data_IF_033639794610
#
_entry.id   IF_033639794610
#
_cell.length_a   1.000
_cell.length_b   1.000
_cell.length_c   1.000
_cell.angle_alpha   90.00
_cell.angle_beta   90.00
_cell.angle_gamma   90.00
#
_symmetry.space_group_name_H-M   'P 1'
#
loop_
_entity.id
_entity.type
_entity.pdbx_description
1 polymer ?
#
# COMPACT_ATOMS: atom_id res chain seq x y z
N UNK A 1 -5.63 7.84 -4.61
CA UNK A 1 -4.58 7.82 -4.07
C UNK A 1 -4.19 7.42 -2.43
N UNK A 2 -4.87 8.52 -2.03
CA UNK A 2 -4.56 8.48 -0.25
C UNK A 2 -5.52 6.97 0.32
N UNK A 3 -6.75 7.08 -0.04
CA UNK A 3 -7.21 5.96 0.54
C UNK A 3 -6.65 4.54 -0.11
N UNK A 4 -6.03 4.24 -1.48
CA UNK A 4 -5.21 2.86 -1.36
C UNK A 4 -4.09 3.43 -0.26
N UNK A 5 -3.10 4.21 -0.22
CA UNK A 5 -2.65 3.93 0.76
C UNK A 5 -2.64 3.62 2.51
N UNK A 6 -3.86 4.06 2.72
CA UNK A 6 -4.46 3.72 4.02
C UNK A 6 -4.58 1.98 3.91
N UNK A 7 -4.94 1.73 2.76
CA UNK A 7 -4.83 -0.24 2.94
C UNK A 7 -3.77 -0.48 3.32
N UNK A 8 -2.71 0.51 3.81
CA UNK A 8 -1.37 -0.17 4.65
C UNK A 8 -2.05 -0.11 6.11
N UNK A 9 -3.06 0.36 6.79
CA UNK A 9 -3.38 -0.15 7.99
C UNK A 9 -3.57 -1.37 8.30
N UNK A 10 -4.15 -2.05 7.05
CA UNK A 10 -4.75 -3.85 6.85
C UNK A 10 -3.36 -4.76 7.53
N UNK A 11 -2.50 -3.84 5.83
CA UNK A 11 -1.01 -4.82 6.07
C UNK A 11 -0.23 -4.55 7.08
N UNK A 12 -0.31 -3.36 7.86
CA UNK A 12 0.55 -3.43 9.31
C UNK A 12 0.20 -4.45 10.37
N UNK A 13 -1.33 -3.92 10.70
CA UNK A 13 -2.56 -5.21 11.14
C UNK A 13 -1.95 -6.64 11.25
N UNK A 14 -2.14 -6.85 9.72
CA UNK A 14 -1.62 -8.41 9.64
C UNK A 14 0.16 -8.92 10.02
N UNK A 15 0.97 -7.72 9.68
CA UNK A 15 2.23 -8.14 10.22
C UNK A 15 2.14 -8.21 11.17
N UNK A 16 1.46 -7.51 12.28
CA UNK A 16 1.57 -7.14 13.88
C UNK A 16 0.74 -8.60 15.06
N UNK A 17 -0.10 -9.25 13.89
CA UNK A 17 -0.81 -10.07 14.27
C UNK A 17 0.42 -11.62 14.18
N UNK A 18 1.56 -11.43 13.45
CA UNK A 18 2.37 -12.77 13.53
C UNK A 18 3.38 -12.32 13.88
N UNK A 19 3.84 -11.55 14.45
CA UNK A 19 5.20 -10.83 15.19
C UNK A 19 4.81 -11.43 17.19
N UNK A 20 5.47 -12.53 17.14
CA UNK A 20 4.95 -13.02 18.93
C UNK A 20 5.22 -12.13 20.10
N UNK A 21 6.44 -11.08 19.24
CA UNK A 21 6.69 -10.09 20.74
C UNK A 21 5.45 -8.88 20.67
N UNK A 22 4.67 -8.77 19.77
CA UNK A 22 3.69 -7.12 19.66
C UNK A 22 2.00 -7.49 19.98
N UNK A 23 2.07 -9.16 20.09
CA UNK A 23 0.23 -9.16 19.65
C UNK A 23 0.52 -11.02 20.71
N UNK A 24 -0.90 -10.67 21.82
CA UNK A 24 -0.67 -12.17 22.76
C UNK A 24 -1.67 -12.95 21.49
N UNK A 25 -2.40 -12.81 20.35
CA UNK A 25 -2.82 -13.56 19.48
C UNK A 25 -1.72 -14.36 18.51
N UNK A 26 0.19 -13.55 18.11
CA UNK A 26 0.50 -13.66 17.57
C UNK A 26 1.26 -14.90 18.39
N UNK A 27 1.54 -14.35 19.62
CA UNK A 27 2.23 -15.70 20.30
C UNK A 27 1.66 -16.48 21.04
N UNK A 28 0.15 -16.95 20.74
CA UNK A 28 -0.77 -17.91 20.09
C UNK A 28 -0.10 -19.02 19.27
N UNK A 29 -0.17 -18.56 18.11
CA UNK A 29 0.12 -18.86 16.83
C UNK A 29 1.66 -19.26 16.80
N UNK A 30 2.50 -18.85 17.40
CA UNK A 30 3.96 -19.42 17.47
C UNK A 30 3.85 -20.79 17.69
N UNK A 31 2.99 -21.29 18.83
CA UNK A 31 2.92 -22.64 19.24
C UNK A 31 2.18 -23.57 18.44
N UNK A 32 1.61 -22.91 17.33
CA UNK A 32 0.60 -23.98 16.30
C UNK A 32 1.65 -24.19 15.58
N UNK A 33 1.48 -26.10 15.22
CA UNK A 33 1.89 -26.41 14.20
C UNK A 33 1.98 -26.28 12.99
N UNK A 34 1.67 -24.80 12.63
CA UNK A 34 1.30 -24.84 11.15
C UNK A 34 2.34 -23.26 10.78
N UNK A 35 3.07 -23.22 9.47
CA UNK A 35 4.09 -22.61 8.91
C UNK A 35 3.98 -21.29 9.05
N UNK A 36 4.86 -20.50 9.82
CA UNK A 36 4.04 -19.04 9.96
C UNK A 36 3.52 -18.03 8.49
N UNK A 37 4.53 -18.92 7.60
CA UNK A 37 4.47 -17.81 6.71
C UNK A 37 3.46 -18.75 5.38
N UNK A 38 2.59 -19.49 5.67
CA UNK A 38 1.26 -19.98 4.95
C UNK A 38 -0.09 -18.94 6.07
N UNK A 39 0.14 -18.81 7.10
CA UNK A 39 -0.92 -17.92 8.04
C UNK A 39 -0.66 -16.69 7.92
N UNK A 40 0.43 -15.71 7.50
CA UNK A 40 0.51 -14.54 6.68
C UNK A 40 0.33 -15.08 5.16
N UNK A 41 0.11 -15.50 4.59
CA UNK A 41 -0.08 -15.04 2.99
C UNK A 41 -1.48 -15.22 2.96
N UNK A 42 -2.31 -16.06 4.28
CA UNK A 42 -3.90 -16.10 3.90
C UNK A 42 -4.22 -15.13 4.82
N UNK A 43 -3.52 -14.44 5.78
CA UNK A 43 -4.34 -13.57 6.35
C UNK A 43 -4.05 -12.06 5.62
N UNK A 44 -3.02 -11.91 4.86
CA UNK A 44 -2.80 -11.25 3.82
C UNK A 44 -3.49 -10.96 2.28
N UNK A 45 -3.72 -12.08 2.11
CA UNK A 45 -4.92 -12.02 0.83
C UNK A 45 -6.19 -11.84 1.41
N UNK A 46 -6.60 -12.18 2.57
CA UNK A 46 -7.62 -11.81 3.36
C UNK A 46 -8.10 -9.83 3.36
N UNK A 47 -6.63 -9.58 4.59
CA UNK A 47 -6.68 -8.42 3.56
C UNK A 47 -6.86 -6.99 2.91
N UNK A 48 -6.11 -8.24 1.57
CA UNK A 48 -6.18 -7.64 0.43
C UNK A 48 -7.50 -7.41 -0.67
N UNK A 49 -8.04 -8.92 -0.28
CA UNK A 49 -9.42 -8.87 -0.64
C UNK A 49 -10.79 -7.81 0.28
N UNK A 50 -10.69 -7.64 1.37
CA UNK A 50 -10.86 -6.41 1.93
C UNK A 50 -11.28 -5.36 1.56
N UNK A 51 -9.60 -4.90 1.04
CA UNK A 51 -9.38 -3.44 0.76
C UNK A 51 -9.42 -3.22 -0.56
N UNK A 52 -9.38 -4.24 -1.42
CA UNK A 52 -9.84 -4.14 -2.86
C UNK A 52 -12.07 -4.05 -2.86
N UNK A 53 -12.44 -5.04 -1.87
CA UNK A 53 -13.86 -4.69 -1.86
C UNK A 53 -14.25 -3.16 -1.29
N UNK A 54 -13.61 -2.76 -0.60
CA UNK A 54 -13.48 -1.34 -0.38
C UNK A 54 -13.17 -0.49 -1.51
N UNK A 55 -12.46 -0.54 -2.07
CA UNK A 55 -12.15 0.49 -3.59
C UNK A 55 -13.07 0.19 -4.56
N UNK A 56 -13.09 -0.79 -4.56
CA UNK A 56 -14.54 -1.24 -5.87
C UNK A 56 -15.85 -0.44 -5.30
N UNK A 57 -16.17 -0.32 -4.10
CA UNK A 57 -17.19 0.14 -3.37
C UNK A 57 -17.21 1.85 -3.53
N UNK A 58 -15.78 2.14 -3.20
CA UNK A 58 -15.67 3.69 -3.84
C UNK A 58 -15.54 3.90 -5.45
N UNK A 59 -15.08 3.16 -5.68
CA UNK A 59 -15.15 3.52 -7.18
C UNK A 59 -16.23 3.51 -7.91
N UNK A 60 -17.25 2.71 -7.72
CA UNK A 60 -18.77 2.02 -7.20
C UNK A 60 -19.43 3.39 -7.50
N UNK A 61 -19.22 4.22 -6.09
CA UNK A 61 -20.12 5.44 -5.55
C UNK A 61 -19.38 6.67 -6.95
N UNK A 62 -17.97 6.67 -7.17
CA UNK A 62 -18.10 7.86 -7.84
C UNK A 62 -18.58 7.66 -9.22
N UNK A 63 -18.62 6.49 -10.08
CA UNK A 63 -19.46 6.07 -11.05
C UNK A 63 -20.96 6.35 -11.27
N UNK A 64 -21.47 5.34 -10.17
CA UNK A 64 -22.94 5.64 -10.36
C UNK A 64 -23.58 6.40 -9.38
N UNK A 65 -23.08 7.02 -8.52
CA UNK A 65 -23.66 8.33 -7.53
C UNK A 65 -23.49 9.53 -7.71
N UNK A 66 -21.84 9.59 -8.20
CA UNK A 66 -21.30 10.93 -8.36
C UNK A 66 -21.38 11.73 -10.05
N UNK A 67 -21.87 10.31 -10.44
CA UNK A 67 -21.63 10.20 -12.30
C UNK A 67 -20.62 10.70 -12.94
N UNK A 68 -19.39 10.31 -12.01
CA UNK A 68 -17.80 10.73 -12.83
C UNK A 68 -17.93 9.60 -13.95
N UNK A 69 -17.30 10.00 -15.22
CA UNK A 69 -17.40 9.58 -16.30
C UNK A 69 -16.02 8.79 -16.86
N UNK A 70 -15.94 7.49 -16.39
CA UNK A 70 -14.74 7.04 -16.64
C UNK A 70 -13.96 6.53 -17.77
N UNK A 71 -15.33 6.80 -18.98
CA UNK A 71 -14.99 6.51 -20.28
C UNK A 71 -14.40 5.08 -20.50
N UNK A 72 -13.66 4.82 -21.97
CA UNK A 72 -13.05 3.55 -22.27
C UNK A 72 -12.48 2.64 -21.21
N UNK A 73 -11.88 3.29 -20.38
CA UNK A 73 -10.51 3.19 -19.54
C UNK A 73 -11.07 2.58 -18.27
N UNK A 74 -12.05 2.30 -17.79
CA UNK A 74 -12.21 1.46 -16.87
C UNK A 74 -11.83 0.55 -16.30
N UNK A 75 -11.06 -0.01 -16.88
CA UNK A 75 -10.39 -1.38 -16.99
C UNK A 75 -8.80 -1.16 -16.33
N UNK A 76 -8.51 -0.04 -16.97
CA UNK A 76 -6.96 0.34 -16.63
C UNK A 76 -7.10 1.28 -15.44
N UNK A 77 -8.13 1.88 -14.91
CA UNK A 77 -9.00 2.31 -13.57
C UNK A 77 -8.76 1.62 -12.74
N UNK A 78 -9.27 0.50 -12.62
CA UNK A 78 -9.82 -0.84 -12.07
C UNK A 78 -8.27 -1.54 -11.24
N UNK A 79 -7.37 -1.47 -12.73
CA UNK A 79 -6.25 -2.54 -12.46
C UNK A 79 -5.23 -0.99 -11.49
N UNK A 80 -5.48 -0.04 -12.13
CA UNK A 80 -4.43 0.85 -11.48
C UNK A 80 -4.83 1.30 -9.54
N UNK A 81 -5.73 0.65 -9.64
CA UNK A 81 -6.82 0.76 -7.94
C UNK A 81 -6.09 -0.33 -7.93
N UNK A 82 -6.34 -1.74 -8.40
CA UNK A 82 -5.49 -3.37 -7.13
C UNK A 82 -3.94 -2.93 -7.06
N UNK A 83 -3.20 -2.01 -8.12
CA UNK A 83 -1.98 -1.93 -7.95
C UNK A 83 -1.65 -1.09 -6.85
N UNK A 84 -2.43 0.20 -6.83
CA UNK A 84 -2.23 1.10 -5.57
C UNK A 84 -2.58 0.46 -4.25
N UNK A 85 -3.98 -0.25 -4.52
CA UNK A 85 -4.27 -0.57 -3.38
C UNK A 85 -3.46 -1.65 -2.50
N UNK A 86 -2.55 -2.53 -3.49
CA UNK A 86 -1.28 -3.75 -3.20
C UNK A 86 -0.39 -3.25 -2.43
N UNK A 87 0.14 -1.67 -3.27
CA UNK A 87 0.90 -0.42 -2.66
C UNK A 87 0.38 -0.38 -1.55
N UNK A 88 -0.13 0.15 -1.41
CA UNK A 88 -0.31 0.99 0.66
C UNK A 88 -0.36 -0.54 1.70
N UNK A 89 -0.90 -1.61 0.91
CA UNK A 89 -1.05 -3.01 1.88
C UNK A 89 0.69 -2.91 2.06
N UNK A 90 1.46 -3.44 1.16
CA UNK A 90 2.75 -3.62 1.22
C UNK A 90 3.40 -2.56 2.07
N UNK A 91 3.15 -1.51 2.10
CA UNK A 91 3.96 -0.08 2.81
C UNK A 91 3.79 -0.06 3.98
N UNK A 92 2.28 -0.10 4.54
CA UNK A 92 2.05 -0.61 6.10
C UNK A 92 2.67 -1.68 6.43
N UNK A 93 2.31 -2.90 5.83
CA UNK A 93 3.11 -4.50 6.34
C UNK A 93 4.55 -3.95 6.63
N UNK A 94 5.41 -3.10 5.62
CA UNK A 94 6.67 -2.98 5.53
C UNK A 94 7.17 -1.62 7.03
N UNK A 95 6.55 -1.15 6.99
CA UNK A 95 6.76 -0.46 8.63
C UNK A 95 6.29 -1.14 9.86
N UNK A 96 4.83 -2.07 9.68
CA UNK A 96 4.72 -3.01 10.86
C UNK A 96 6.34 -4.19 10.81
N UNK A 97 6.75 -4.39 9.53
CA UNK A 97 7.50 -5.75 9.85
C UNK A 97 9.02 -4.96 10.32
N UNK A 98 9.85 -4.02 9.75
CA UNK A 98 10.68 -3.34 10.01
C UNK A 98 11.20 -2.97 11.97
N UNK A 99 9.82 -2.04 12.29
CA UNK A 99 9.62 -1.21 13.72
C UNK A 99 9.72 -2.20 15.02
N UNK A 100 10.45 -2.58 16.01
CA UNK A 100 10.06 -2.93 17.58
C UNK A 100 9.04 -2.26 17.92
N UNK A 101 8.51 -1.59 17.29
CA UNK A 101 7.83 -0.09 18.29
C UNK A 101 6.57 -0.61 18.43
N UNK A 102 5.79 0.07 19.80
CA UNK A 102 4.74 -0.32 20.22
C UNK A 102 3.32 0.25 18.78
N UNK A 103 2.42 -0.66 18.30
CA UNK A 103 0.83 -0.54 17.70
C UNK A 103 1.06 0.84 17.21
N UNK A 104 0.55 1.76 17.95
CA UNK A 104 -0.02 2.84 18.43
C UNK A 104 1.23 4.18 17.74
N UNK A 105 2.50 3.57 17.74
CA UNK A 105 3.81 4.10 17.02
C UNK A 105 3.82 4.15 15.41
N UNK A 106 3.38 2.37 15.75
CA UNK A 106 3.61 2.10 13.91
C UNK A 106 2.46 3.24 13.04
N UNK A 107 1.53 3.13 14.01
CA UNK A 107 0.13 3.64 13.20
C UNK A 107 0.78 5.44 12.96
N UNK A 108 1.05 6.11 13.91
CA UNK A 108 1.18 7.48 13.60
C UNK A 108 2.57 7.49 12.88
N UNK A 109 3.77 6.76 12.37
CA UNK A 109 4.31 6.47 11.12
C UNK A 109 3.79 6.47 10.10
N UNK A 110 2.90 4.88 10.35
CA UNK A 110 2.20 4.96 8.39
C UNK A 110 1.42 6.47 8.27
N UNK A 111 0.71 7.14 9.20
CA UNK A 111 -0.12 8.75 8.78
C UNK A 111 0.77 9.20 8.68
N UNK A 112 1.72 9.62 9.39
CA UNK A 112 2.76 10.62 9.24
C UNK A 112 3.77 10.44 7.63
N UNK A 113 4.25 9.38 7.22
CA UNK A 113 4.76 8.53 6.19
C UNK A 113 3.07 8.94 4.64
N UNK A 114 1.93 8.29 5.09
CA UNK A 114 1.37 8.44 4.13
C UNK A 114 1.08 10.60 3.61
N UNK A 115 0.67 11.21 4.85
CA UNK A 115 0.93 12.49 4.76
C UNK A 115 2.14 12.88 3.84
N UNK A 116 3.08 12.79 4.67
CA UNK A 116 4.39 13.22 3.36
C UNK A 116 4.30 12.93 2.56
N UNK A 117 4.28 11.63 2.12
CA UNK A 117 4.51 11.28 0.88
C UNK A 117 3.09 11.63 -0.22
N UNK A 118 1.77 12.38 0.44
CA UNK A 118 0.75 13.01 -0.30
C UNK A 118 0.97 14.73 -0.56
N UNK A 119 1.95 15.24 0.42
CA UNK A 119 2.49 16.65 0.32
C UNK A 119 3.28 16.13 -0.78
N UNK A 120 4.29 15.35 -0.94
CA UNK A 120 5.49 15.93 -2.16
C UNK A 120 4.71 15.43 -3.44
N UNK A 121 3.80 14.72 -3.67
CA UNK A 121 2.88 13.86 -4.62
C UNK A 121 1.70 15.56 -5.22
N UNK A 122 1.80 16.54 -4.30
CA UNK A 122 1.15 17.22 -4.87
C UNK A 122 -0.46 17.64 -4.50
N UNK A 123 -0.45 16.13 -3.79
CA UNK A 123 -1.95 15.85 -3.33
C UNK A 123 -2.80 17.45 -2.51
N UNK A 124 -2.02 17.68 -2.34
CA UNK A 124 -2.35 18.89 -0.96
C UNK A 124 -1.87 20.32 -1.66
N UNK A 125 -1.03 20.70 -2.43
CA UNK A 125 -0.50 21.69 -3.20
C UNK A 125 -0.01 22.02 -4.35
N UNK A 126 -0.48 21.77 -5.01
CA UNK A 126 -0.16 21.73 -6.84
C UNK A 126 1.41 21.81 -7.08
N UNK A 127 1.77 23.21 -6.90
CA UNK A 127 3.22 23.12 -6.69
C UNK A 127 4.23 22.60 -6.43
N UNK A 128 3.85 22.19 -5.25
CA UNK A 128 4.51 21.46 -4.72
C UNK A 128 5.27 20.35 -5.39
N UNK A 129 4.74 18.88 -5.95
CA UNK A 129 4.76 18.61 -6.70
C UNK A 129 6.04 18.94 -7.92
N UNK A 130 5.98 19.89 -8.66
CA UNK A 130 6.92 20.31 -9.11
C UNK A 130 8.05 20.71 -8.63
N UNK A 131 8.01 21.43 -7.75
CA UNK A 131 9.22 21.94 -6.62
C UNK A 131 10.27 20.65 -6.32
N UNK A 132 9.43 19.70 -5.94
CA UNK A 132 9.69 18.48 -5.30
C UNK A 132 10.65 17.70 -6.38
N UNK A 133 9.90 17.96 -7.31
CA UNK A 133 10.63 16.61 -8.71
C UNK A 133 12.34 17.69 -8.92
N UNK A 134 11.98 18.77 -8.94
CA UNK A 134 12.71 19.54 -10.14
C UNK A 134 14.09 19.52 -8.80
N UNK A 135 13.77 20.03 -7.65
CA UNK A 135 14.90 19.81 -6.53
C UNK A 135 15.38 17.87 -6.67
N UNK A 136 14.69 17.10 -6.65
CA UNK A 136 15.26 15.57 -6.59
C UNK A 136 14.15 14.85 -7.30
N UNK A 137 14.90 14.74 -8.62
CA UNK A 137 14.00 14.26 -9.70
C UNK A 137 13.35 12.49 -9.45
N UNK A 138 14.41 11.67 -8.67
CA UNK A 138 13.74 9.96 -8.14
C UNK A 138 12.71 10.08 -6.97
N UNK A 139 12.37 11.67 -6.15
CA UNK A 139 10.88 11.03 -5.77
C UNK A 139 9.88 10.48 -6.59
N UNK A 140 10.02 10.62 -7.45
CA UNK A 140 8.85 10.75 -8.60
C UNK A 140 8.59 9.61 -8.82
N UNK A 141 9.46 8.36 -8.64
CA UNK A 141 9.42 7.10 -9.21
C UNK A 141 9.66 6.01 -7.66
N UNK A 142 9.87 7.16 -6.42
CA UNK A 142 9.94 6.15 -5.24
C UNK A 142 8.60 6.58 -4.71
N UNK A 143 8.16 7.40 -4.31
CA UNK A 143 7.27 7.73 -3.43
C UNK A 143 5.79 7.31 -3.85
N UNK A 144 5.18 6.36 -3.31
CA UNK A 144 4.14 5.63 -3.27
C UNK A 144 2.44 6.43 -3.34
N UNK A 145 2.37 7.86 -3.07
CA UNK A 145 1.50 8.89 -3.72
C UNK A 145 1.41 9.04 -5.25
N UNK A 146 2.73 9.43 -4.99
CA UNK A 146 3.03 10.06 -6.77
C UNK A 146 2.68 8.72 -7.59
N UNK A 147 3.09 7.55 -7.29
CA UNK A 147 2.83 6.64 -8.69
C UNK A 147 1.61 6.29 -8.51
N UNK A 148 0.22 6.40 -7.70
CA UNK A 148 -0.85 6.23 -7.52
C UNK A 148 -1.75 7.47 -8.15
N UNK A 149 -1.36 8.50 -7.96
CA UNK A 149 -2.24 9.90 -8.11
C UNK A 149 -1.39 10.26 -9.91
N UNK A 150 -0.27 9.67 -10.09
CA UNK A 150 0.35 9.96 -11.66
C UNK A 150 -0.49 9.07 -12.14
N UNK A 151 -0.87 7.79 -11.99
CA UNK A 151 -1.44 6.95 -12.94
C UNK A 151 -2.96 6.89 -12.89
N UNK A 152 -3.60 7.81 -11.89
CA UNK A 152 -5.06 7.89 -12.53
C UNK A 152 -4.84 9.31 -13.30
N UNK A 153 -3.78 10.11 -12.85
CA UNK A 153 -3.72 11.73 -13.68
C UNK A 153 -3.73 11.49 -15.46
N UNK A 154 -2.64 10.00 -15.35
CA UNK A 154 -2.04 9.86 -16.92
C UNK A 154 -3.41 9.04 -17.37
N UNK A 155 -4.28 8.64 -16.87
CA UNK A 155 -5.81 7.97 -17.63
C UNK A 155 -7.32 8.76 -17.59
N UNK A 156 -6.96 10.04 -16.69
CA UNK A 156 -7.85 10.94 -17.18
C UNK A 156 -7.39 11.87 -18.00
N UNK A 157 -6.51 12.51 -17.96
CA UNK A 157 -5.51 13.63 -19.37
C UNK A 157 -5.10 13.30 -20.27
N UNK A 158 -4.62 12.29 -20.49
CA UNK A 158 -3.69 12.03 -21.79
C UNK A 158 -4.27 10.96 -22.40
N UNK A 159 -4.27 10.81 -23.83
CA UNK A 159 -4.75 10.09 -24.59
C UNK A 159 -3.88 8.63 -24.74
N UNK A 160 -2.91 8.54 -24.30
CA UNK A 160 -2.14 7.38 -24.58
C UNK A 160 -1.89 6.78 -23.05
N UNK A 161 -1.90 5.36 -22.98
CA UNK A 161 -1.81 4.76 -21.92
C UNK A 161 -0.58 4.48 -21.30
N UNK A 162 0.51 4.41 -22.35
CA UNK A 162 2.30 4.65 -21.85
C UNK A 162 2.34 4.86 -20.26
N UNK A 163 1.96 5.95 -20.08
CA UNK A 163 2.70 6.72 -19.09
C UNK A 163 1.55 6.14 -17.33
N UNK A 164 0.24 5.75 -17.81
CA UNK A 164 -0.29 4.93 -16.68
C UNK A 164 0.16 3.94 -16.63
N UNK A 165 0.55 2.79 -17.59
CA UNK A 165 1.36 1.55 -17.51
C UNK A 165 2.64 1.77 -16.91
N UNK A 166 3.41 2.51 -17.34
CA UNK A 166 4.59 2.63 -16.64
C UNK A 166 4.43 2.85 -14.99
N UNK A 167 3.69 3.64 -14.55
CA UNK A 167 3.08 3.85 -13.41
C UNK A 167 2.57 2.55 -12.21
N UNK A 168 1.79 1.84 -13.14
CA UNK A 168 1.33 0.78 -12.62
C UNK A 168 2.00 -0.48 -12.53
N UNK A 169 3.43 -0.50 -13.60
CA UNK A 169 4.45 -1.29 -13.76
C UNK A 169 5.68 -0.82 -12.24
N UNK A 170 5.88 0.25 -12.14
CA UNK A 170 6.41 0.92 -11.06
C UNK A 170 5.62 0.63 -9.14
N UNK A 171 4.46 0.82 -9.23
CA UNK A 171 3.53 0.20 -8.30
C UNK A 171 3.78 -0.93 -7.86
N UNK A 172 3.93 -2.20 -8.79
CA UNK A 172 3.81 -3.26 -8.99
C UNK A 172 5.03 -3.62 -8.60
N UNK A 173 5.72 -2.92 -9.14
CA UNK A 173 7.77 -3.62 -8.50
C UNK A 173 8.18 -3.23 -7.05
N UNK A 174 7.47 -2.13 -7.04
CA UNK A 174 7.98 -1.35 -5.61
C UNK A 174 7.07 -2.49 -4.34
N UNK A 175 5.84 -2.90 -4.44
CA UNK A 175 5.26 -3.74 -3.73
C UNK A 175 5.49 -4.64 -3.43
N UNK A 176 6.42 -5.81 -4.63
CA UNK A 176 7.17 -6.76 -5.07
C UNK A 176 8.20 -6.60 -3.86
N UNK A 177 8.90 -5.52 -3.98
CA UNK A 177 10.56 -5.48 -3.53
C UNK A 177 9.78 -5.17 -2.07
N UNK A 178 9.24 -4.28 -1.40
CA UNK A 178 8.51 -4.55 -0.05
C UNK A 178 8.44 -5.61 0.74
N UNK A 179 7.39 -6.70 -0.04
CA UNK A 179 6.89 -7.75 0.13
C UNK A 179 8.33 -8.72 0.13
N UNK A 180 8.91 -8.31 -0.59
CA UNK A 180 10.19 -9.49 -0.62
C UNK A 180 10.75 -8.92 0.87
N UNK A 181 10.53 -7.78 1.40
CA UNK A 181 11.68 -7.62 2.81
C UNK A 181 10.65 -7.86 4.19
N UNK A 182 9.58 -7.95 3.72
CA UNK A 182 8.36 -8.21 4.70
C UNK A 182 8.43 -10.14 5.08
N UNK A 183 8.72 -10.91 3.88
CA UNK A 183 8.87 -12.37 4.12
C UNK A 183 10.42 -12.51 4.43
N UNK A 184 11.31 -12.10 4.47
CA UNK A 184 12.51 -11.92 4.76
C UNK A 184 12.75 -11.55 6.15
N UNK A 185 12.39 -10.46 6.69
CA UNK A 185 12.09 -10.50 8.08
C UNK A 185 11.06 -11.12 8.92
N UNK A 186 9.99 -11.32 8.57
CA UNK A 186 8.99 -12.47 8.83
C UNK A 186 9.76 -13.76 9.16
N UNK A 187 10.35 -14.34 8.34
CA UNK A 187 11.44 -15.73 8.65
C UNK A 187 12.06 -15.52 9.43
N UNK A 188 13.13 -14.49 9.21
CA UNK A 188 14.13 -14.26 10.47
C UNK A 188 13.71 -13.97 11.85
N UNK A 189 12.01 -13.82 12.38
CA UNK A 189 11.75 -13.55 13.57
C UNK A 189 11.45 -15.29 14.24
N UNK A 190 12.34 -15.93 14.66
CA UNK A 190 12.44 -16.90 15.44
C UNK A 190 11.78 -16.58 16.87
N UNK A 191 10.74 -17.40 17.58
CA UNK A 191 10.21 -16.83 19.17
C UNK A 191 11.89 -17.37 19.48
N UNK A 192 12.07 -16.41 20.73
CA UNK A 192 13.05 -17.02 22.08
C UNK A 192 12.78 -18.25 22.07
N UNK A 193 13.62 -19.14 21.91
CA UNK A 193 13.70 -21.06 22.38
C UNK A 193 12.91 -20.93 23.66
N UNK A 194 11.33 -21.82 23.83
CA UNK A 194 11.52 -22.40 24.82
C UNK A 194 12.12 -23.91 24.51
#
# INVERSE_FOLDING_TARGET
AMACLYGGFWGLKEVIAIQPNLSSQAARLSVAPVPKLRIFAGSLLAALTIQIASMLLLLGFLRLVLGIPFGNRTGLILLATLTGSLLGVSVGGFIGAISRLSEGIKNAILIGFSMICSFLSGLMIVDIKYITVKAFPPISYLNPANLISDAFYALYYYDSPQRSLTNIGLQVALSALLFSVIVLVVRRQRYASL
#
